data_IF_046623765932
#
_entry.id   IF_046623765932
#
_cell.length_a   1.000
_cell.length_b   1.000
_cell.length_c   1.000
_cell.angle_alpha   90.00
_cell.angle_beta   90.00
_cell.angle_gamma   90.00
#
_symmetry.space_group_name_H-M   'P 1'
#
loop_
_entity.id
_entity.type
_entity.pdbx_description
1 polymer ?
#
# COMPACT_ATOMS: atom_id res chain seq x y z
N UNK A 1 40.17 17.68 78.05
CA UNK A 1 40.08 18.53 76.78
C UNK A 1 41.07 19.41 76.78
N UNK A 2 42.25 19.97 76.13
CA UNK A 2 42.63 21.25 75.79
C UNK A 2 42.01 22.00 75.33
N UNK A 3 41.43 23.58 75.75
CA UNK A 3 40.97 24.65 75.46
C UNK A 3 41.71 25.31 74.66
N UNK A 4 40.94 25.28 73.29
CA UNK A 4 41.99 25.76 72.00
C UNK A 4 41.96 27.15 72.62
N UNK A 5 43.22 28.00 72.58
CA UNK A 5 42.65 29.75 72.19
C UNK A 5 42.28 30.24 71.27
N UNK A 6 41.88 31.41 71.64
CA UNK A 6 40.69 31.85 70.33
C UNK A 6 41.11 32.46 68.69
N UNK A 7 42.89 32.61 69.19
CA UNK A 7 43.69 32.63 67.75
C UNK A 7 43.74 31.71 66.87
N UNK A 8 44.32 30.23 67.93
CA UNK A 8 44.00 28.78 67.17
C UNK A 8 43.00 28.88 66.80
N UNK A 9 41.50 29.22 67.06
CA UNK A 9 39.99 28.98 66.14
C UNK A 9 40.06 29.58 65.30
N UNK A 10 40.84 31.29 65.53
CA UNK A 10 40.26 31.84 64.21
C UNK A 10 41.17 31.51 62.90
N UNK A 11 42.55 30.74 63.21
CA UNK A 11 43.43 30.40 62.11
C UNK A 11 42.85 28.92 61.81
N UNK A 12 42.53 27.98 62.15
CA UNK A 12 41.68 27.25 62.06
C UNK A 12 40.12 27.55 61.47
N UNK A 13 39.59 28.57 61.39
CA UNK A 13 38.42 28.89 60.41
C UNK A 13 38.94 29.61 59.73
N UNK A 14 40.09 30.20 59.36
CA UNK A 14 40.48 30.77 57.86
C UNK A 14 40.98 29.78 57.20
N UNK A 15 41.60 28.94 57.45
CA UNK A 15 42.05 27.93 56.75
C UNK A 15 40.57 26.89 56.21
N UNK A 16 39.99 26.74 57.07
CA UNK A 16 38.44 25.78 56.37
C UNK A 16 37.99 26.77 55.58
N UNK A 17 37.70 28.42 55.72
CA UNK A 17 37.21 29.01 54.68
C UNK A 17 37.95 29.11 53.31
N UNK A 18 39.39 29.42 53.31
CA UNK A 18 39.83 29.06 52.27
C UNK A 18 39.96 27.42 51.23
N UNK A 19 39.92 26.46 52.23
CA UNK A 19 39.53 25.92 51.39
C UNK A 19 37.76 25.44 50.92
N UNK A 20 36.89 25.90 51.52
CA UNK A 20 35.80 26.01 51.06
C UNK A 20 35.49 26.75 50.20
N UNK A 21 36.54 27.83 50.09
CA UNK A 21 36.62 29.12 48.74
C UNK A 21 37.06 28.22 47.69
N UNK A 22 37.97 27.00 48.21
CA UNK A 22 38.24 26.67 46.66
C UNK A 22 37.55 25.43 46.32
N UNK A 23 37.05 24.90 47.06
CA UNK A 23 35.64 23.87 46.17
C UNK A 23 34.62 24.76 45.59
N UNK A 24 34.26 25.43 46.31
CA UNK A 24 32.97 26.65 45.26
C UNK A 24 33.61 27.24 43.93
N UNK A 25 35.10 27.65 44.08
CA UNK A 25 35.97 27.89 42.65
C UNK A 25 35.32 26.54 42.03
N UNK A 26 36.34 25.22 42.09
CA UNK A 26 36.65 24.38 41.40
C UNK A 26 34.97 23.92 41.03
N UNK A 27 33.75 23.56 41.78
CA UNK A 27 32.32 23.16 41.39
C UNK A 27 31.94 24.32 40.53
N UNK A 28 32.65 25.55 40.60
CA UNK A 28 31.88 26.76 39.68
C UNK A 28 32.38 27.04 38.50
N UNK A 29 33.47 25.77 38.64
CA UNK A 29 33.83 25.40 37.17
C UNK A 29 33.31 24.37 36.88
N UNK A 30 33.39 23.35 37.33
CA UNK A 30 32.48 21.97 36.53
C UNK A 30 31.05 22.17 36.19
N UNK A 31 30.55 23.10 36.82
CA UNK A 31 28.99 23.44 36.42
C UNK A 31 29.22 24.10 35.26
N UNK A 32 30.11 25.30 34.71
CA UNK A 32 30.20 25.53 33.60
C UNK A 32 30.48 24.76 32.53
N UNK A 33 31.33 23.97 32.70
CA UNK A 33 31.57 22.95 31.57
C UNK A 33 30.51 22.17 31.49
N UNK A 34 29.81 21.58 32.20
CA UNK A 34 28.33 20.74 32.37
C UNK A 34 27.55 21.65 31.49
N UNK A 35 27.38 22.85 31.77
CA UNK A 35 26.35 23.60 31.18
C UNK A 35 26.24 23.56 29.73
N UNK A 36 27.92 23.67 29.01
CA UNK A 36 28.52 24.08 27.92
C UNK A 36 28.09 22.79 27.23
N UNK A 37 28.20 21.58 27.72
CA UNK A 37 28.00 20.10 27.43
C UNK A 37 26.33 20.08 26.89
N UNK A 38 25.84 20.44 28.37
CA UNK A 38 24.17 19.98 28.23
C UNK A 38 23.87 21.21 26.91
N UNK A 39 24.72 22.00 26.53
CA UNK A 39 23.94 22.87 25.38
C UNK A 39 24.24 21.81 24.11
N UNK A 40 25.58 21.59 23.97
CA UNK A 40 25.80 21.12 22.74
C UNK A 40 24.92 20.21 22.66
N UNK A 41 24.83 18.68 23.71
CA UNK A 41 23.89 17.99 23.66
C UNK A 41 22.26 18.10 23.40
N UNK A 42 21.86 19.31 23.84
CA UNK A 42 20.64 20.07 23.28
C UNK A 42 20.63 19.77 21.63
N UNK A 43 21.47 20.52 20.79
CA UNK A 43 21.90 21.02 19.73
C UNK A 43 21.89 19.61 19.19
N UNK A 44 22.48 18.81 19.09
CA UNK A 44 22.80 17.60 18.82
C UNK A 44 21.24 16.48 18.50
N UNK A 45 20.59 16.96 19.82
CA UNK A 45 19.27 16.27 20.02
C UNK A 45 18.21 17.31 19.28
N UNK A 46 18.38 17.78 19.00
CA UNK A 46 17.22 18.61 17.82
C UNK A 46 17.54 18.47 16.47
N UNK A 47 19.19 18.48 16.33
CA UNK A 47 19.79 17.75 14.36
C UNK A 47 18.74 16.54 14.48
N UNK A 48 19.06 15.30 15.55
CA UNK A 48 18.91 13.85 15.51
C UNK A 48 17.27 13.86 15.03
N UNK A 49 16.67 14.53 15.96
CA UNK A 49 15.19 14.77 15.52
C UNK A 49 14.33 14.90 14.61
N UNK A 50 15.19 15.76 13.92
CA UNK A 50 14.75 16.40 12.41
C UNK A 50 14.88 16.10 11.19
N UNK A 51 16.58 15.21 12.15
CA UNK A 51 17.28 13.98 10.70
C UNK A 51 16.24 12.72 10.98
N UNK A 52 15.74 12.31 11.89
CA UNK A 52 14.90 11.65 12.36
C UNK A 52 13.55 11.26 11.28
N UNK A 53 12.72 12.78 11.56
CA UNK A 53 11.43 13.59 11.00
C UNK A 53 12.13 13.01 9.48
N UNK A 54 12.82 13.89 9.05
CA UNK A 54 12.92 14.00 7.47
C UNK A 54 12.93 12.42 6.93
N UNK A 55 13.70 11.44 7.90
CA UNK A 55 13.42 9.78 7.17
C UNK A 55 12.24 9.32 7.13
N UNK A 56 11.67 9.59 8.27
CA UNK A 56 10.20 9.35 8.87
C UNK A 56 9.45 9.41 7.08
N UNK A 57 9.37 11.02 7.20
CA UNK A 57 8.62 11.53 5.91
C UNK A 57 9.44 10.58 4.29
N UNK A 58 10.59 10.49 4.41
CA UNK A 58 11.48 9.99 3.34
C UNK A 58 10.52 8.53 3.04
N UNK A 59 10.79 7.41 4.01
CA UNK A 59 10.04 6.11 4.58
C UNK A 59 8.75 6.43 3.92
N UNK A 60 8.37 6.87 4.52
CA UNK A 60 6.57 6.54 4.19
C UNK A 60 5.87 6.96 2.74
N UNK A 61 6.70 7.89 2.39
CA UNK A 61 6.93 8.14 0.88
C UNK A 61 7.06 7.06 0.39
N UNK A 62 8.31 6.36 0.48
CA UNK A 62 8.35 5.39 -0.13
C UNK A 62 8.05 3.78 -0.30
N UNK A 63 7.27 4.02 1.06
CA UNK A 63 6.25 2.94 1.32
C UNK A 63 4.71 2.73 0.55
N UNK A 64 4.65 4.20 0.52
CA UNK A 64 2.91 4.69 -0.49
C UNK A 64 3.31 4.29 -1.90
N UNK A 65 4.36 4.30 -2.13
CA UNK A 65 4.71 4.06 -3.59
C UNK A 65 5.69 2.34 -3.79
N UNK A 66 5.69 1.56 -2.81
CA UNK A 66 5.57 0.81 -2.93
C UNK A 66 4.21 -0.17 -2.62
N UNK A 67 3.45 0.55 -1.56
CA UNK A 67 1.91 -0.17 -1.98
C UNK A 67 0.86 0.08 -3.11
N UNK A 68 0.93 1.01 -3.49
CA UNK A 68 0.78 1.25 -4.93
C UNK A 68 1.13 0.69 -5.94
N UNK A 69 2.63 -0.17 -6.11
CA UNK A 69 3.35 -1.12 -6.85
C UNK A 69 2.33 -1.81 -6.52
N UNK A 70 2.09 -2.51 -5.25
CA UNK A 70 1.61 -4.00 -4.87
C UNK A 70 -0.05 -3.75 -5.35
N UNK A 71 -0.70 -2.21 -5.52
CA UNK A 71 -1.94 -2.94 -6.46
C UNK A 71 -1.72 -3.18 -7.99
N UNK A 72 -1.03 -2.27 -8.44
CA UNK A 72 -0.72 -2.54 -9.97
C UNK A 72 -0.37 -3.57 -10.54
N UNK A 73 0.45 -4.62 -9.68
CA UNK A 73 1.29 -5.41 -9.73
C UNK A 73 0.35 -6.39 -10.12
N UNK A 74 -1.15 -6.68 -9.67
CA UNK A 74 -1.50 -8.28 -10.69
C UNK A 74 -2.36 -7.51 -11.89
N UNK A 75 -2.87 -6.52 -11.93
CA UNK A 75 -3.15 -6.12 -13.47
C UNK A 75 -2.19 -5.86 -14.29
N UNK A 76 -0.82 -5.41 -13.73
CA UNK A 76 0.20 -5.55 -15.13
C UNK A 76 0.63 -6.35 -15.47
N UNK A 77 0.30 -7.82 -14.57
CA UNK A 77 0.58 -8.92 -14.78
C UNK A 77 -0.56 -10.02 -15.36
N UNK A 78 -1.75 -9.49 -15.67
CA UNK A 78 -2.96 -10.14 -16.15
C UNK A 78 -2.97 -9.55 -17.61
N UNK A 79 -3.07 -8.24 -17.47
CA UNK A 79 -3.66 -7.46 -18.59
C UNK A 79 -2.93 -8.11 -20.25
N UNK A 80 -1.76 -8.83 -19.96
CA UNK A 80 -1.05 -9.04 -21.39
C UNK A 80 -1.68 -10.36 -21.64
N UNK A 81 -1.74 -11.04 -20.55
CA UNK A 81 -2.94 -12.39 -20.88
C UNK A 81 -4.67 -12.59 -21.32
N UNK A 82 -4.90 -11.46 -21.25
CA UNK A 82 -6.62 -11.25 -21.04
C UNK A 82 -7.21 -12.14 -22.59
N UNK A 83 -6.63 -11.22 -23.24
CA UNK A 83 -6.93 -11.89 -25.27
C UNK A 83 -6.54 -13.39 -24.82
N UNK A 84 -5.67 -14.02 -24.28
CA UNK A 84 -5.44 -15.61 -24.38
C UNK A 84 -6.52 -15.63 -23.87
N UNK A 85 -7.23 -15.27 -22.61
CA UNK A 85 -7.93 -16.03 -21.21
C UNK A 85 -9.73 -16.03 -22.58
N UNK A 86 -9.91 -15.05 -22.60
CA UNK A 86 -11.32 -14.72 -23.77
C UNK A 86 -11.24 -15.76 -24.53
N UNK A 87 -9.69 -15.96 -25.64
CA UNK A 87 -10.21 -17.03 -26.34
C UNK A 87 -10.20 -18.68 -25.86
N UNK A 88 -9.78 -18.61 -24.91
CA UNK A 88 -9.99 -19.73 -23.99
C UNK A 88 -11.52 -20.39 -23.55
N UNK A 89 -12.02 -18.99 -23.06
CA UNK A 89 -13.10 -19.29 -21.88
C UNK A 89 -14.35 -18.81 -22.77
N UNK A 90 -14.12 -18.25 -24.14
CA UNK A 90 -15.50 -18.13 -24.65
C UNK A 90 -15.21 -18.30 -26.40
N UNK A 91 -16.14 -18.31 -27.51
CA UNK A 91 -15.85 -18.51 -28.49
C UNK A 91 -15.63 -17.40 -29.26
N UNK A 92 -14.52 -16.57 -28.71
CA UNK A 92 -13.52 -15.31 -29.10
C UNK A 92 -12.87 -15.84 -30.37
N UNK A 93 -12.73 -15.70 -31.51
CA UNK A 93 -11.06 -15.66 -32.04
C UNK A 93 -10.62 -14.63 -32.13
N UNK A 94 -8.86 -14.48 -32.41
CA UNK A 94 -7.93 -13.64 -32.19
C UNK A 94 -8.61 -12.17 -33.43
N UNK A 95 -8.95 -12.76 -34.42
CA UNK A 95 -9.31 -11.52 -35.52
C UNK A 95 -10.53 -10.88 -35.01
N UNK A 96 -11.26 -11.32 -34.06
CA UNK A 96 -12.95 -10.78 -33.87
C UNK A 96 -12.69 -9.74 -32.36
N UNK A 97 -10.77 -9.21 -32.13
CA UNK A 97 -10.61 -8.72 -30.81
C UNK A 97 -10.58 -7.41 -31.72
N UNK A 98 -11.21 -6.30 -31.09
CA UNK A 98 -11.88 -5.16 -31.54
C UNK A 98 -11.26 -4.21 -30.84
N UNK A 99 -10.71 -4.46 -29.47
CA UNK A 99 -10.39 -3.41 -28.71
C UNK A 99 -9.42 -4.19 -27.46
N UNK A 100 -8.41 -3.56 -26.72
CA UNK A 100 -7.86 -3.80 -25.33
C UNK A 100 -7.38 -2.77 -24.89
N UNK A 101 -8.35 -2.46 -23.84
CA UNK A 101 -8.38 -1.49 -23.06
C UNK A 101 -7.76 -1.35 -21.47
N UNK A 102 -6.20 -1.29 -21.38
CA UNK A 102 -5.72 -0.98 -20.08
C UNK A 102 -6.14 0.35 -19.31
N UNK A 103 -6.36 -0.23 -17.98
CA UNK A 103 -7.06 1.02 -17.39
C UNK A 103 -8.05 1.79 -17.54
N UNK A 104 -9.28 1.67 -18.00
CA UNK A 104 -10.40 2.36 -19.29
C UNK A 104 -10.84 3.21 -17.74
N UNK A 105 -10.79 4.83 -17.67
CA UNK A 105 -11.31 5.68 -17.00
C UNK A 105 -12.71 5.99 -17.63
N UNK A 106 -13.70 5.57 -17.22
CA UNK A 106 -15.21 6.05 -18.01
C UNK A 106 -16.13 6.91 -16.96
N UNK A 107 -16.75 7.50 -17.60
CA UNK A 107 -18.31 8.21 -17.21
C UNK A 107 -19.22 7.50 -17.35
N UNK A 108 -19.98 7.60 -16.25
CA UNK A 108 -21.47 6.76 -16.39
C UNK A 108 -22.20 7.55 -17.03
N UNK A 109 -23.07 7.01 -18.19
CA UNK A 109 -23.64 7.41 -19.40
C UNK A 109 -24.67 8.93 -18.80
N UNK A 110 -24.96 8.25 -17.67
CA UNK A 110 -26.61 9.26 -17.04
C UNK A 110 -26.07 10.29 -16.19
N UNK A 111 -25.26 9.79 -15.34
CA UNK A 111 -24.84 10.30 -14.22
C UNK A 111 -23.43 11.18 -14.18
N UNK A 112 -23.06 11.85 -14.42
CA UNK A 112 -21.64 12.11 -15.13
C UNK A 112 -20.81 12.52 -13.76
N UNK A 113 -21.51 12.55 -12.46
CA UNK A 113 -20.64 12.83 -10.91
C UNK A 113 -19.94 11.59 -11.74
N UNK A 114 -20.32 10.26 -11.42
CA UNK A 114 -20.33 8.90 -11.55
C UNK A 114 -18.62 8.79 -12.62
N UNK A 115 -17.68 8.23 -12.62
CA UNK A 115 -16.39 7.92 -12.92
C UNK A 115 -16.40 6.77 -12.12
N UNK A 116 -15.40 5.79 -12.97
CA UNK A 116 -15.10 4.35 -12.69
C UNK A 116 -14.00 4.05 -13.24
N UNK A 117 -12.96 3.44 -13.38
CA UNK A 117 -11.14 2.97 -13.39
C UNK A 117 -11.69 1.75 -13.47
N UNK A 118 -11.56 0.51 -14.82
CA UNK A 118 -11.64 -0.21 -14.46
C UNK A 118 -10.11 -1.34 -14.60
N UNK A 119 -9.74 -2.40 -14.04
CA UNK A 119 -8.42 -2.53 -14.54
C UNK A 119 -7.79 -2.80 -15.77
N UNK A 120 -8.81 -3.80 -16.58
CA UNK A 120 -8.87 -4.07 -18.11
C UNK A 120 -10.44 -4.49 -18.45
N UNK A 121 -10.43 -3.97 -19.84
CA UNK A 121 -11.54 -4.32 -20.60
C UNK A 121 -11.08 -4.89 -21.86
N UNK A 122 -11.84 -5.90 -22.30
CA UNK A 122 -11.47 -6.57 -23.83
C UNK A 122 -12.61 -6.64 -24.28
N UNK A 123 -12.96 -6.04 -25.58
CA UNK A 123 -14.03 -6.31 -26.41
C UNK A 123 -13.27 -7.37 -28.13
N UNK A 124 -14.11 -8.59 -27.40
CA UNK A 124 -13.99 -9.50 -28.76
C UNK A 124 -14.99 -9.91 -29.22
N UNK A 125 -15.74 -9.27 -30.75
CA UNK A 125 -17.22 -9.96 -31.14
C UNK A 125 -18.47 -9.69 -30.39
N UNK A 126 -19.10 -10.58 -29.77
CA UNK A 126 -20.38 -9.98 -29.30
C UNK A 126 -19.88 -10.18 -27.70
N UNK A 127 -18.40 -10.41 -27.24
CA UNK A 127 -18.28 -10.10 -25.86
C UNK A 127 -17.58 -8.92 -25.26
N UNK A 128 -17.96 -8.57 -24.01
CA UNK A 128 -17.36 -7.26 -23.46
C UNK A 128 -16.58 -7.89 -21.60
N UNK A 129 -15.24 -8.32 -22.24
CA UNK A 129 -14.62 -8.58 -20.86
C UNK A 129 -14.51 -7.94 -19.81
N UNK A 130 -14.89 -7.58 -18.66
CA UNK A 130 -14.28 -6.48 -17.91
C UNK A 130 -13.60 -7.74 -16.29
N UNK A 131 -11.90 -6.97 -16.69
CA UNK A 131 -11.41 -7.54 -15.53
C UNK A 131 -11.47 -6.84 -14.33
N UNK A 132 -11.08 -7.58 -13.21
CA UNK A 132 -10.44 -7.10 -11.80
C UNK A 132 -9.75 -7.55 -11.12
N UNK A 133 -8.81 -6.80 -10.91
CA UNK A 133 -7.83 -7.39 -9.67
C UNK A 133 -7.11 -7.26 -8.47
N UNK A 134 -7.31 -8.17 -7.37
CA UNK A 134 -6.99 -7.72 -5.98
C UNK A 134 -5.90 -8.50 -5.56
N UNK A 135 -5.16 -7.66 -4.78
CA UNK A 135 -4.20 -8.31 -3.96
C UNK A 135 -4.25 -9.84 -3.16
N UNK A 136 -5.50 -9.42 -2.49
CA UNK A 136 -6.01 -10.74 -1.65
C UNK A 136 -7.57 -10.47 -1.65
N UNK A 137 -8.11 -11.94 -2.02
CA UNK A 137 -9.26 -11.91 -2.70
C UNK A 137 -10.30 -13.15 -1.70
N UNK A 138 -11.36 -12.64 -1.56
CA UNK A 138 -12.16 -12.77 -0.41
C UNK A 138 -13.77 -13.26 -1.30
N UNK A 139 -14.25 -13.73 -0.74
CA UNK A 139 -15.74 -14.16 -1.42
C UNK A 139 -16.79 -13.18 -1.14
N UNK A 140 -16.20 -11.75 -0.21
CA UNK A 140 -17.34 -10.69 -0.25
C UNK A 140 -16.80 -9.78 -1.86
N UNK A 141 -15.25 -9.66 -1.64
CA UNK A 141 -14.66 -9.17 -2.48
C UNK A 141 -15.57 -9.80 -4.20
N UNK A 142 -15.62 -11.24 -4.70
CA UNK A 142 -15.93 -11.97 -5.65
C UNK A 142 -17.71 -11.39 -5.67
N UNK A 143 -18.20 -11.35 -4.58
CA UNK A 143 -19.73 -10.55 -4.63
C UNK A 143 -19.92 -9.38 -4.85
N UNK A 144 -18.86 -8.46 -4.77
CA UNK A 144 -18.92 -7.20 -4.92
C UNK A 144 -18.65 -6.89 -6.54
N UNK A 145 -17.63 -7.36 -7.10
CA UNK A 145 -17.45 -7.69 -8.12
C UNK A 145 -18.68 -7.85 -9.21
N UNK A 146 -19.04 -9.07 -8.64
CA UNK A 146 -20.35 -9.99 -9.82
C UNK A 146 -21.39 -9.19 -9.69
N UNK A 147 -21.84 -8.16 -8.77
CA UNK A 147 -23.13 -7.39 -8.36
C UNK A 147 -22.66 -6.20 -9.19
N UNK A 148 -21.61 -5.65 -9.33
CA UNK A 148 -21.27 -4.54 -10.33
C UNK A 148 -21.45 -4.83 -11.90
N UNK A 149 -21.40 -5.83 -12.26
CA UNK A 149 -21.26 -6.29 -13.40
C UNK A 149 -22.13 -5.73 -14.31
N UNK A 150 -23.83 -6.11 -14.04
CA UNK A 150 -24.85 -5.07 -14.37
C UNK A 150 -24.47 -4.08 -15.05
N UNK A 151 -23.88 -2.98 -14.44
CA UNK A 151 -23.69 -1.39 -14.29
C UNK A 151 -22.52 -1.12 -15.50
N UNK A 152 -21.53 -2.08 -15.61
CA UNK A 152 -20.93 -2.13 -16.73
C UNK A 152 -20.83 -1.35 -18.48
N UNK A 153 -22.67 -2.24 -18.75
CA UNK A 153 -23.00 -1.38 -19.52
C UNK A 153 -23.41 0.38 -19.74
N UNK A 154 -23.69 0.86 -18.36
CA UNK A 154 -23.85 2.14 -18.38
C UNK A 154 -22.21 2.78 -18.57
N UNK A 155 -21.15 2.64 -17.80
CA UNK A 155 -19.96 3.00 -18.61
C UNK A 155 -19.57 2.49 -20.17
N UNK A 156 -20.00 1.70 -20.48
CA UNK A 156 -19.71 1.33 -22.04
C UNK A 156 -20.67 1.47 -22.82
N UNK A 157 -21.83 2.82 -22.91
CA UNK A 157 -23.04 2.36 -23.74
C UNK A 157 -22.94 2.35 -25.30
N UNK A 158 -21.89 1.80 -26.22
CA UNK A 158 -21.15 1.48 -27.11
C UNK A 158 -21.30 0.23 -27.51
N UNK A 159 -21.02 -0.59 -26.14
CA UNK A 159 -21.03 -2.00 -26.06
C UNK A 159 -22.09 -2.28 -25.27
N UNK A 160 -23.10 -1.54 -24.98
CA UNK A 160 -24.51 -2.47 -24.45
C UNK A 160 -25.19 -3.49 -25.41
N UNK A 161 -24.73 -3.89 -26.74
CA UNK A 161 -25.68 -5.02 -26.90
C UNK A 161 -24.67 -6.49 -26.54
N UNK A 162 -23.45 -6.20 -26.12
CA UNK A 162 -22.10 -6.92 -25.91
C UNK A 162 -23.21 -8.07 -24.86
N UNK A 163 -22.54 -9.50 -24.22
CA UNK A 163 -22.23 -9.97 -23.71
C UNK A 163 -21.35 -9.62 -22.38
N UNK A 164 -22.06 -9.35 -21.09
CA UNK A 164 -20.62 -8.75 -19.99
C UNK A 164 -20.38 -9.88 -19.49
N UNK A 165 -18.57 -9.98 -19.75
CA UNK A 165 -17.99 -11.54 -19.02
C UNK A 165 -17.19 -10.90 -18.15
N UNK A 166 -17.18 -11.50 -16.62
CA UNK A 166 -16.31 -11.17 -15.47
C UNK A 166 -15.33 -11.65 -15.53
N UNK A 167 -13.91 -11.05 -15.14
CA UNK A 167 -12.63 -11.99 -14.98
C UNK A 167 -12.26 -11.75 -13.12
N UNK A 168 -12.21 -12.17 -12.72
CA UNK A 168 -11.43 -11.08 -11.44
C UNK A 168 -9.95 -12.23 -11.19
N UNK A 169 -8.72 -11.44 -10.62
CA UNK A 169 -7.49 -12.34 -10.50
C UNK A 169 -6.97 -11.59 -9.21
N UNK A 170 -5.94 -12.38 -8.81
CA UNK A 170 -5.57 -12.68 -7.60
C UNK A 170 -4.15 -13.15 -7.70
N UNK A 171 -2.77 -12.88 -6.99
CA UNK A 171 -1.83 -13.78 -7.02
C UNK A 171 -1.59 -15.10 -5.91
N UNK A 172 -2.71 -14.60 -5.41
CA UNK A 172 -3.30 -16.00 -4.66
C UNK A 172 -4.53 -16.09 -4.53
N UNK A 173 -5.11 -16.99 -4.80
CA UNK A 173 -6.59 -17.39 -5.16
C UNK A 173 -6.58 -18.60 -4.34
N UNK A 174 -7.39 -18.98 -2.95
CA UNK A 174 -7.63 -19.82 -2.19
C UNK A 174 -8.38 -20.99 -2.81
N UNK A 175 -8.16 -21.83 -2.96
CA UNK A 175 -9.04 -23.23 -3.56
C UNK A 175 -10.52 -23.42 -3.43
N UNK A 176 -10.93 -23.23 -2.07
CA UNK A 176 -12.18 -22.87 -1.77
C UNK A 176 -13.42 -21.62 -2.55
N UNK A 177 -12.16 -20.81 -3.13
CA UNK A 177 -13.05 -19.64 -3.65
C UNK A 177 -13.16 -20.13 -5.42
N UNK A 178 -12.21 -20.58 -5.92
CA UNK A 178 -12.61 -20.96 -7.06
C UNK A 178 -14.25 -21.56 -7.59
N UNK A 179 -15.00 -22.69 -7.03
CA UNK A 179 -16.21 -22.67 -6.83
C UNK A 179 -16.93 -21.93 -6.96
N UNK A 180 -16.47 -21.29 -5.65
CA UNK A 180 -17.52 -19.74 -5.39
C UNK A 180 -17.21 -18.91 -6.52
N UNK A 181 -16.37 -18.67 -7.00
CA UNK A 181 -16.48 -17.70 -8.60
C UNK A 181 -17.05 -18.58 -9.66
N UNK A 182 -17.00 -19.67 -9.99
CA UNK A 182 -17.15 -20.40 -11.01
C UNK A 182 -19.39 -20.22 -10.26
N UNK A 183 -19.70 -20.30 -9.41
CA UNK A 183 -21.11 -20.39 -8.77
C UNK A 183 -21.74 -18.78 -9.33
N UNK A 184 -20.93 -18.08 -8.84
CA UNK A 184 -21.09 -16.68 -8.92
C UNK A 184 -21.03 -16.03 -10.99
N UNK A 185 -20.52 -17.49 -11.49
CA UNK A 185 -20.77 -17.49 -12.95
C UNK A 185 -19.62 -16.46 -13.72
N UNK A 186 -18.37 -16.06 -12.94
CA UNK A 186 -17.19 -15.25 -13.10
C UNK A 186 -15.98 -16.19 -13.58
N UNK A 187 -15.27 -15.80 -14.30
CA UNK A 187 -13.48 -16.16 -14.64
C UNK A 187 -13.03 -15.84 -13.58
N UNK A 188 -12.18 -16.69 -12.99
CA UNK A 188 -11.13 -16.61 -12.04
C UNK A 188 -9.60 -16.98 -12.20
N UNK A 189 -8.87 -16.07 -12.31
CA UNK A 189 -7.01 -16.24 -12.70
C UNK A 189 -6.52 -16.14 -11.18
N UNK A 190 -5.37 -16.85 -11.27
CA UNK A 190 -4.22 -16.62 -10.72
C UNK A 190 -2.80 -17.18 -11.42
N UNK A 191 -1.91 -16.70 -9.93
CA UNK A 191 -0.61 -17.21 -10.66
C UNK A 191 -0.22 -18.41 -10.79
N UNK A 192 -0.47 -19.15 -11.84
CA UNK A 192 0.26 -20.57 -12.03
C UNK A 192 1.69 -20.96 -11.54
N UNK A 193 2.02 -21.74 -12.68
CA UNK A 193 3.52 -22.13 -12.25
C UNK A 193 4.85 -21.13 -13.41
N UNK A 194 4.09 -20.67 -14.22
CA UNK A 194 5.29 -19.41 -15.01
C UNK A 194 4.04 -18.18 -14.86
N UNK A 195 3.29 -18.38 -15.03
CA UNK A 195 2.36 -17.06 -15.82
C UNK A 195 0.37 -16.70 -14.99
N UNK A 196 0.00 -15.91 -14.93
CA UNK A 196 -1.15 -16.05 -14.67
C UNK A 196 -2.03 -16.95 -15.94
N UNK A 197 -2.81 -17.93 -15.03
CA UNK A 197 -3.65 -18.97 -15.20
C UNK A 197 -5.19 -18.65 -15.51
N UNK A 198 -5.46 -19.45 -16.09
CA UNK A 198 -7.44 -19.78 -15.68
C UNK A 198 -7.55 -20.82 -14.40
N UNK A 199 -8.39 -20.82 -13.39
CA UNK A 199 -8.22 -21.91 -12.30
C UNK A 199 -9.31 -22.48 -12.19
N UNK A 200 -10.28 -21.92 -13.13
CA UNK A 200 -11.97 -22.66 -13.78
C UNK A 200 -11.61 -23.80 -13.89
N UNK A 201 -12.70 -24.79 -13.41
CA UNK A 201 -12.54 -26.20 -14.01
C UNK A 201 -12.94 -26.08 -15.86
N UNK A 202 -12.04 -27.09 -16.64
CA UNK A 202 -11.98 -27.09 -18.18
C UNK A 202 -13.64 -27.59 -18.33
N UNK A 203 -14.20 -26.98 -19.23
CA UNK A 203 -15.15 -26.59 -19.73
C UNK A 203 -16.30 -25.66 -19.07
N UNK A 204 -16.21 -25.01 -17.89
CA UNK A 204 -16.64 -23.80 -17.44
C UNK A 204 -16.94 -22.89 -18.39
N UNK A 205 -18.31 -22.75 -18.31
CA UNK A 205 -18.75 -21.46 -19.13
C UNK A 205 -19.17 -20.42 -18.04
N UNK A 206 -18.52 -19.32 -18.04
CA UNK A 206 -19.05 -17.87 -17.66
C UNK A 206 -20.66 -17.44 -18.05
N UNK A 207 -21.05 -16.99 -17.01
CA UNK A 207 -22.72 -16.07 -17.63
C UNK A 207 -22.18 -15.08 -17.85
N UNK A 208 -23.06 -14.27 -18.78
CA UNK A 208 -23.19 -13.20 -19.45
C UNK A 208 -24.30 -12.23 -18.48
N UNK A 209 -23.35 -11.13 -17.46
CA UNK A 209 -24.50 -9.99 -17.32
C UNK A 209 -24.75 -9.65 -17.79
#
# INVERSE_FOLDING_TARGET
MAELTVEERVTDLEYLMADLLRETARTSVELREFKDEMREFKDEMREFKDETRRERIRMNRQWGELANKMGTLVEDLILPSLPAILQKAVDCRAETIEAVMPRPVRRHATERSRQREFDGVVVCGDYLLVAESKSSLTAEKIREFTDSLPEVRDFFPEFADRKTIGVIASLHVPENLIPFAEKQGILIIGFGRENMELLNQPGFQPKAF
#
